data_IF_922074835946
#
_entry.id   IF_922074835946
#
_cell.length_a   1.000
_cell.length_b   1.000
_cell.length_c   1.000
_cell.angle_alpha   90.00
_cell.angle_beta   90.00
_cell.angle_gamma   90.00
#
_symmetry.space_group_name_H-M   'P 1'
#
loop_
_entity.id
_entity.type
_entity.pdbx_description
1 polymer ?
#
# COMPACT_ATOMS: atom_id res chain seq x y z
N UNK A 1 3.05 -9.67 16.00
CA UNK A 1 4.02 -9.61 17.02
C UNK A 1 4.18 -9.50 18.49
N UNK A 2 3.69 -10.72 18.70
CA UNK A 2 3.16 -11.45 19.95
C UNK A 2 4.48 -12.35 20.55
N UNK A 3 5.33 -12.43 19.67
CA UNK A 3 6.74 -12.79 19.83
C UNK A 3 7.66 -11.52 20.14
N UNK A 4 7.43 -10.63 20.18
CA UNK A 4 7.70 -8.53 20.82
C UNK A 4 7.39 -8.68 21.90
N UNK A 5 6.13 -9.21 22.67
CA UNK A 5 5.13 -8.52 23.66
C UNK A 5 4.13 -8.06 23.62
N UNK A 6 4.36 -7.52 22.10
CA UNK A 6 2.70 -7.01 21.09
C UNK A 6 1.73 -7.68 21.82
N UNK A 7 0.61 -7.22 22.39
CA UNK A 7 -0.91 -7.64 22.79
C UNK A 7 -1.66 -6.82 21.13
N UNK A 8 -2.47 -8.10 20.45
CA UNK A 8 -3.47 -7.76 19.35
C UNK A 8 -4.71 -6.81 19.85
N UNK A 9 -5.15 -5.82 19.27
CA UNK A 9 -5.70 -4.78 19.30
C UNK A 9 -7.36 -5.72 19.47
N UNK A 10 -8.45 -5.09 19.97
CA UNK A 10 -9.59 -5.79 20.04
C UNK A 10 -10.26 -5.18 19.15
N UNK A 11 -10.11 -3.49 18.20
CA UNK A 11 -10.60 -2.94 17.60
C UNK A 11 -9.63 -2.21 16.57
N UNK A 12 -9.80 -2.29 15.13
CA UNK A 12 -8.96 -1.91 13.70
C UNK A 12 -9.34 -0.53 13.57
N UNK A 13 -8.67 0.68 13.15
CA UNK A 13 -9.79 1.76 12.71
C UNK A 13 -9.86 1.24 11.27
N UNK A 14 -11.20 1.64 10.99
CA UNK A 14 -11.62 1.72 9.70
C UNK A 14 -11.93 3.27 9.13
N UNK A 15 -11.92 3.23 7.50
CA UNK A 15 -12.15 4.35 6.63
C UNK A 15 -12.58 4.43 5.28
N UNK A 16 -13.06 5.12 5.26
CA UNK A 16 -13.88 5.37 3.65
C UNK A 16 -13.09 6.17 2.86
N UNK A 17 -12.15 6.11 1.51
CA UNK A 17 -11.67 6.71 0.54
C UNK A 17 -12.07 6.13 -0.60
N UNK A 18 -11.56 7.22 -1.91
CA UNK A 18 -12.15 7.52 -2.64
C UNK A 18 -10.80 6.20 -3.85
N UNK A 19 -11.74 5.28 -4.54
CA UNK A 19 -11.51 4.29 -5.36
C UNK A 19 -10.00 5.14 -6.21
N UNK A 20 -10.27 6.12 -7.08
CA UNK A 20 -9.72 6.98 -7.38
C UNK A 20 -9.69 8.64 -6.67
N UNK A 21 -7.85 8.68 -6.57
CA UNK A 21 -7.59 9.97 -5.64
C UNK A 21 -6.99 11.00 -6.69
N UNK A 22 -7.40 12.06 -6.14
CA UNK A 22 -6.08 13.14 -6.91
C UNK A 22 -5.02 13.65 -6.11
N UNK A 23 -4.28 13.52 -6.53
CA UNK A 23 -2.89 13.86 -6.14
C UNK A 23 -3.02 15.34 -5.98
N UNK A 24 -2.57 15.92 -4.79
CA UNK A 24 -3.05 17.45 -3.97
C UNK A 24 -2.72 18.29 -4.67
N UNK A 25 -0.82 17.82 -5.12
CA UNK A 25 0.20 18.53 -5.34
C UNK A 25 0.07 19.06 -7.07
N UNK A 26 0.39 17.72 -7.49
CA UNK A 26 0.60 17.80 -9.60
C UNK A 26 -1.04 17.73 -9.94
N UNK A 27 -2.14 17.68 -9.39
CA UNK A 27 -3.38 17.19 -9.83
C UNK A 27 -3.38 15.66 -10.76
N UNK A 28 -2.68 15.07 -10.96
CA UNK A 28 -2.87 13.69 -11.49
C UNK A 28 -4.06 13.03 -10.54
N UNK A 29 -4.59 11.73 -11.46
CA UNK A 29 -5.27 10.98 -10.56
C UNK A 29 -4.70 9.61 -10.36
N UNK A 30 -4.73 8.70 -8.97
CA UNK A 30 -4.36 7.47 -9.17
C UNK A 30 -5.07 6.73 -8.32
N UNK A 31 -5.07 5.62 -8.82
CA UNK A 31 -5.80 4.24 -7.86
C UNK A 31 -5.03 4.38 -6.64
N UNK A 32 -6.79 4.42 -5.93
CA UNK A 32 -6.28 4.26 -4.55
C UNK A 32 -7.15 2.79 -3.72
N UNK A 33 -6.34 1.87 -4.09
CA UNK A 33 -6.81 0.53 -3.41
C UNK A 33 -5.64 -0.41 -3.44
N UNK A 34 -5.70 -0.88 -2.79
CA UNK A 34 -4.45 -1.89 -1.83
C UNK A 34 -5.12 -3.41 -1.53
N UNK A 35 -4.38 -4.61 -1.77
CA UNK A 35 -4.99 -6.01 -1.28
C UNK A 35 -4.52 -6.05 0.01
N UNK A 36 -4.09 -5.01 0.73
CA UNK A 36 -3.64 -5.19 2.45
C UNK A 36 -4.68 -4.78 3.02
N UNK A 37 -5.51 -3.61 2.76
CA UNK A 37 -6.19 -2.67 3.54
C UNK A 37 -7.50 -2.61 2.90
N UNK A 38 -7.81 -2.78 1.61
CA UNK A 38 -8.65 -2.52 1.00
C UNK A 38 -9.78 -4.11 1.14
N UNK A 39 -11.15 -3.71 1.36
CA UNK A 39 -12.30 -4.69 2.25
C UNK A 39 -13.57 -4.68 1.22
N UNK A 40 -13.94 -3.68 0.76
CA UNK A 40 -14.85 -3.49 -0.23
C UNK A 40 -15.26 -2.18 -1.20
N UNK A 41 -16.11 -2.35 -2.12
CA UNK A 41 -16.51 -1.10 -2.63
C UNK A 41 -17.41 -0.73 -2.22
N UNK A 42 -18.15 0.59 -2.18
CA UNK A 42 -19.09 1.15 -1.90
C UNK A 42 -20.38 1.50 -2.53
N UNK A 43 -21.54 1.24 -2.40
CA UNK A 43 -22.66 1.18 -3.50
C UNK A 43 -22.75 0.11 -4.72
N UNK A 44 -21.75 -0.63 -4.25
CA UNK A 44 -22.22 -2.21 -5.52
C UNK A 44 -22.18 -3.74 -4.51
N UNK A 45 -22.47 -4.48 -4.77
CA UNK A 45 -22.40 -5.69 -4.26
C UNK A 45 -21.31 -6.09 -3.76
N UNK A 46 -21.39 -7.25 -2.84
CA UNK A 46 -20.10 -7.86 -2.48
C UNK A 46 -19.32 -8.78 -3.37
N UNK A 47 -19.86 -9.29 -4.57
CA UNK A 47 -19.40 -10.53 -5.46
C UNK A 47 -19.21 -9.48 -6.58
N UNK A 48 -19.76 -8.13 -7.03
CA UNK A 48 -19.15 -6.87 -8.03
C UNK A 48 -18.01 -6.53 -7.37
N UNK A 49 -18.15 -6.04 -5.81
CA UNK A 49 -16.72 -4.96 -5.74
C UNK A 49 -15.79 -6.05 -5.79
N UNK A 50 -15.63 -7.54 -5.47
CA UNK A 50 -14.84 -8.59 -5.30
C UNK A 50 -14.36 -8.78 -6.73
N UNK A 51 -14.78 -8.81 -8.16
CA UNK A 51 -14.82 -8.58 -9.07
C UNK A 51 -13.36 -7.89 -9.63
N UNK A 52 -14.05 -6.35 -9.30
CA UNK A 52 -13.23 -5.08 -9.37
C UNK A 52 -12.44 -5.00 -9.02
N UNK A 53 -12.38 -5.29 -7.81
CA UNK A 53 -10.76 -5.12 -6.68
C UNK A 53 -9.94 -6.18 -7.30
N UNK A 54 -10.57 -7.42 -7.68
CA UNK A 54 -9.27 -8.19 -8.25
C UNK A 54 -8.51 -7.73 -9.38
N UNK A 55 -9.53 -7.12 -10.36
CA UNK A 55 -8.87 -6.59 -11.69
C UNK A 55 -7.91 -5.23 -11.41
N UNK A 56 -8.54 -4.67 -10.48
CA UNK A 56 -7.36 -3.62 -10.60
C UNK A 56 -6.36 -4.01 -9.14
N UNK A 57 -6.37 -4.77 -8.37
CA UNK A 57 -5.24 -5.31 -7.90
C UNK A 57 -4.06 -6.05 -8.87
N UNK A 58 -4.65 -6.51 -10.07
CA UNK A 58 -4.05 -7.47 -11.38
C UNK A 58 -3.17 -6.15 -11.91
N UNK A 59 -4.30 -5.17 -12.36
CA UNK A 59 -3.40 -4.10 -13.11
C UNK A 59 -2.56 -3.45 -12.47
N UNK A 60 -2.52 -2.97 -11.16
CA UNK A 60 -1.47 -2.54 -10.10
C UNK A 60 -0.37 -2.96 -10.39
N UNK A 61 -0.42 -4.61 -10.02
CA UNK A 61 0.50 -5.51 -9.85
C UNK A 61 1.31 -5.83 -11.51
N UNK A 62 0.75 -5.00 -12.49
CA UNK A 62 1.58 -5.02 -13.75
C UNK A 62 2.72 -4.91 -13.69
N UNK A 63 4.14 -5.88 -14.23
CA UNK A 63 5.54 -5.39 -14.12
C UNK A 63 6.00 -4.24 -14.76
N UNK A 64 5.23 -3.67 -15.81
CA UNK A 64 5.42 -2.62 -16.88
C UNK A 64 5.32 -0.87 -16.04
N UNK A 65 4.53 -1.17 -14.28
CA UNK A 65 4.49 -0.54 -13.90
C UNK A 65 5.62 -0.34 -12.82
N UNK A 66 6.12 -1.42 -12.70
CA UNK A 66 7.29 -1.52 -11.26
C UNK A 66 8.61 -1.03 -11.75
N UNK A 67 9.22 -0.91 -10.49
CA UNK A 67 10.72 -0.05 -10.54
C UNK A 67 11.23 -0.97 -9.31
N UNK A 68 11.85 -2.06 -9.51
CA UNK A 68 12.70 -3.05 -8.26
C UNK A 68 14.00 -2.21 -7.98
N UNK A 69 13.98 -1.33 -6.29
CA UNK A 69 14.99 -1.02 -6.03
C UNK A 69 15.97 -2.40 -5.29
N UNK A 70 16.94 -2.24 -5.68
CA UNK A 70 18.10 -3.28 -4.83
C UNK A 70 19.00 -2.34 -4.01
N UNK A 71 18.94 -2.82 -2.57
CA UNK A 71 19.23 -1.96 -0.98
C UNK A 71 20.78 -2.05 -1.49
N UNK A 72 21.36 -1.18 -0.77
CA UNK A 72 22.73 -1.27 -0.42
C UNK A 72 23.11 -0.75 0.92
N UNK A 73 24.33 -1.05 1.65
CA UNK A 73 24.36 -0.45 3.06
C UNK A 73 24.32 1.59 2.45
N UNK A 74 24.00 2.16 3.83
CA UNK A 74 23.19 3.17 3.10
C UNK A 74 22.75 3.81 2.47
N UNK A 75 21.91 2.48 1.76
CA UNK A 75 20.85 3.31 0.72
C UNK A 75 20.28 4.12 1.09
N UNK A 76 19.30 5.37 1.04
CA UNK A 76 18.01 5.67 1.35
C UNK A 76 17.38 6.24 -0.38
N UNK A 77 15.91 5.64 -0.01
CA UNK A 77 14.87 5.91 -0.70
C UNK A 77 13.32 6.75 -0.65
N UNK A 78 13.12 7.54 -1.45
CA UNK A 78 12.30 7.99 -1.11
C UNK A 78 11.11 7.77 -1.86
N UNK A 79 9.95 7.88 -1.79
CA UNK A 79 8.66 7.60 -2.33
C UNK A 79 7.76 7.99 -1.88
N UNK A 80 6.59 8.41 -2.79
CA UNK A 80 4.93 9.21 -2.77
C UNK A 80 4.13 8.07 -2.23
N UNK A 81 4.21 8.09 -1.00
CA UNK A 81 3.05 7.23 -0.48
C UNK A 81 1.61 7.68 -0.99
N UNK A 82 1.07 8.65 -1.66
CA UNK A 82 0.36 9.42 -2.51
C UNK A 82 -0.62 8.66 -3.85
N UNK A 83 0.89 7.98 -4.49
CA UNK A 83 0.80 7.52 -5.32
C UNK A 83 1.24 6.74 -6.24
N UNK A 84 1.97 5.82 -5.15
CA UNK A 84 2.60 4.47 -5.09
C UNK A 84 2.26 3.45 -4.21
N UNK A 85 2.47 1.92 -4.42
CA UNK A 85 2.27 0.89 -4.11
C UNK A 85 3.96 0.39 -3.69
N UNK A 86 4.02 -0.52 -3.07
CA UNK A 86 5.48 -0.86 -2.44
C UNK A 86 5.74 -2.37 -1.73
N UNK A 87 6.05 -3.09 -2.32
CA UNK A 87 6.19 -4.53 -1.99
C UNK A 87 7.50 -4.90 -1.29
N UNK A 88 7.17 -5.67 -0.26
CA UNK A 88 8.93 -6.16 0.46
C UNK A 88 8.65 -7.55 0.28
N UNK A 89 9.74 -7.92 -0.29
CA UNK A 89 10.26 -9.34 -1.12
C UNK A 89 10.79 -10.39 0.51
N UNK A 90 10.53 -10.95 0.50
CA UNK A 90 11.33 -12.37 1.58
C UNK A 90 12.58 -13.34 0.93
N UNK A 91 13.35 -12.66 0.31
CA UNK A 91 14.04 -13.24 -0.59
C UNK A 91 15.82 -13.57 0.32
N UNK A 92 15.16 -13.56 1.80
CA UNK A 92 16.82 -12.81 1.65
C UNK A 92 17.28 -14.19 3.11
N UNK A 93 16.37 -15.45 3.48
CA UNK A 93 16.74 -15.99 4.43
C UNK A 93 18.16 -16.74 4.16
N UNK A 94 19.17 -17.18 5.02
CA UNK A 94 18.63 -16.92 6.77
C UNK A 94 19.23 -14.98 6.97
N UNK A 95 19.68 -14.70 6.74
CA UNK A 95 19.83 -13.33 6.56
C UNK A 95 19.26 -12.48 7.35
N UNK A 96 19.82 -11.30 8.60
CA UNK A 96 18.38 -10.34 8.55
C UNK A 96 18.70 -9.29 7.99
N UNK A 97 17.86 -8.62 7.49
CA UNK A 97 17.51 -7.12 7.04
C UNK A 97 16.73 -6.36 7.47
N UNK A 98 17.12 -5.02 8.33
CA UNK A 98 16.70 -4.31 9.01
C UNK A 98 16.56 -2.85 8.13
N UNK A 99 16.12 -1.69 8.62
CA UNK A 99 16.05 -0.24 8.32
C UNK A 99 15.26 0.65 9.39
N UNK A 100 15.53 1.79 8.77
CA UNK A 100 14.49 2.83 9.17
C UNK A 100 13.75 3.80 8.61
N UNK A 101 12.49 3.66 9.01
CA UNK A 101 11.57 4.54 7.85
C UNK A 101 11.19 5.64 9.32
N UNK A 102 11.10 7.25 8.31
CA UNK A 102 10.41 8.20 9.06
C UNK A 102 9.16 8.30 7.81
N UNK A 103 8.22 8.61 8.13
CA UNK A 103 7.07 8.70 7.63
C UNK A 103 6.13 10.28 7.84
N UNK A 104 6.05 11.16 6.75
CA UNK A 104 5.75 12.39 6.81
C UNK A 104 4.17 12.33 6.58
N UNK A 105 3.61 13.11 7.68
CA UNK A 105 2.14 13.36 7.45
C UNK A 105 1.23 13.97 6.58
N UNK A 106 0.40 12.96 5.96
CA UNK A 106 -0.57 13.36 4.69
C UNK A 106 -1.67 13.97 4.84
N UNK A 107 -2.69 14.38 3.94
CA UNK A 107 -4.13 14.79 3.93
C UNK A 107 -4.54 13.97 4.03
N UNK A 108 -5.80 14.28 4.18
CA UNK A 108 -7.39 12.82 3.46
C UNK A 108 -7.01 13.00 1.73
N UNK A 109 -7.26 11.59 1.20
CA UNK A 109 -7.52 11.57 0.33
C UNK A 109 -8.81 11.99 -0.34
N UNK A 110 -9.34 12.96 -1.88
CA UNK A 110 -10.04 13.30 -2.26
C UNK A 110 -9.98 12.43 -3.61
#
# INVERSE_FOLDING_TARGET
YANYGVADKPSYPRAEHPVIRTHPVTGKKALYVNKGFTRRILGVSRDESNGILRYLYEHVANPLFQCRFRWQENSIAFWDNRCVQHHAMWDYWPHTRSGNRVTVRGTKPV
#
